data_IF_788941506834
#
_entry.id   IF_788941506834
#
_cell.length_a   1.000
_cell.length_b   1.000
_cell.length_c   1.000
_cell.angle_alpha   90.00
_cell.angle_beta   90.00
_cell.angle_gamma   90.00
#
_symmetry.space_group_name_H-M   'P 1'
#
loop_
_entity.id
_entity.type
_entity.pdbx_description
1 polymer ?
2 non-polymer ?
3 non-polymer ?
4 non-polymer ?
5 non-polymer ?
6 non-polymer ?
7 water ?
#
# COMPACT_ATOMS: atom_id res chain seq x y z
N UNK A 51 -1.46 27.54 -1.09
CA UNK A 51 -0.58 26.78 -0.23
C UNK A 51 0.35 25.77 -0.92
N UNK A 52 1.08 24.97 -0.12
CA UNK A 52 1.96 23.95 -0.66
C UNK A 52 1.14 22.89 -1.43
N UNK A 53 1.79 22.24 -2.38
CA UNK A 53 1.15 21.18 -3.14
C UNK A 53 1.03 19.91 -2.29
N UNK A 54 -0.11 19.26 -2.40
CA UNK A 54 -0.26 17.96 -1.68
C UNK A 54 0.57 16.91 -2.41
N UNK A 55 1.41 16.13 -1.71
CA UNK A 55 2.13 15.05 -2.39
C UNK A 55 1.19 13.88 -2.60
N UNK A 56 1.35 13.22 -3.74
CA UNK A 56 0.37 12.24 -4.20
C UNK A 56 1.15 10.96 -4.49
N UNK A 57 0.63 9.84 -4.00
CA UNK A 57 1.14 8.54 -4.37
C UNK A 57 0.31 7.95 -5.49
N UNK A 58 0.97 7.65 -6.60
CA UNK A 58 0.34 7.04 -7.77
C UNK A 58 0.71 5.59 -7.64
N UNK A 59 -0.25 4.75 -7.36
CA UNK A 59 -0.01 3.42 -6.80
C UNK A 59 -0.32 2.48 -7.97
N UNK A 60 0.68 1.83 -8.54
CA UNK A 60 0.39 0.84 -9.57
C UNK A 60 -0.35 -0.36 -8.96
N UNK A 61 -1.40 -0.79 -9.63
CA UNK A 61 -2.27 -1.82 -9.09
C UNK A 61 -1.82 -3.19 -9.56
N UNK A 62 -1.85 -4.16 -8.65
CA UNK A 62 -1.65 -5.58 -9.00
C UNK A 62 -0.33 -5.78 -9.76
N UNK A 63 0.74 -5.40 -9.06
CA UNK A 63 2.11 -5.50 -9.53
C UNK A 63 2.70 -6.74 -8.86
N UNK A 64 2.57 -7.90 -9.54
CA UNK A 64 2.83 -9.16 -8.88
C UNK A 64 3.93 -9.96 -9.54
N UNK A 65 4.44 -9.54 -10.70
CA UNK A 65 5.62 -10.18 -11.29
C UNK A 65 6.77 -9.21 -11.20
N UNK A 66 7.99 -9.74 -11.01
CA UNK A 66 9.10 -8.83 -10.82
C UNK A 66 9.20 -7.82 -11.97
N UNK A 67 8.98 -8.31 -13.22
CA UNK A 67 9.12 -7.43 -14.40
C UNK A 67 8.11 -6.27 -14.43
N UNK A 68 6.98 -6.43 -13.75
CA UNK A 68 6.00 -5.37 -13.72
C UNK A 68 6.40 -4.20 -12.84
N UNK A 69 7.36 -4.38 -11.93
CA UNK A 69 7.80 -3.25 -11.11
C UNK A 69 8.30 -2.13 -12.01
N UNK A 70 9.25 -2.46 -12.91
CA UNK A 70 9.73 -1.43 -13.84
C UNK A 70 8.62 -0.95 -14.75
N UNK A 71 7.76 -1.85 -15.19
CA UNK A 71 6.74 -1.43 -16.14
C UNK A 71 5.89 -0.30 -15.56
N UNK A 72 5.45 -0.49 -14.31
CA UNK A 72 4.56 0.51 -13.69
C UNK A 72 5.32 1.77 -13.29
N UNK A 73 6.52 1.60 -12.73
CA UNK A 73 7.26 2.79 -12.35
C UNK A 73 7.63 3.61 -13.59
N UNK A 74 8.02 2.95 -14.67
CA UNK A 74 8.39 3.69 -15.87
C UNK A 74 7.18 4.41 -16.50
N UNK A 75 5.93 4.00 -16.18
CA UNK A 75 4.74 4.73 -16.62
C UNK A 75 4.38 5.88 -15.67
N UNK A 76 5.09 6.05 -14.57
CA UNK A 76 4.85 7.17 -13.67
C UNK A 76 4.51 6.78 -12.24
N UNK A 77 4.37 5.50 -11.90
CA UNK A 77 4.01 5.17 -10.50
C UNK A 77 5.19 5.43 -9.55
N UNK A 78 4.92 6.06 -8.38
CA UNK A 78 5.94 6.12 -7.31
C UNK A 78 5.59 5.12 -6.20
N UNK A 79 4.65 4.25 -6.47
CA UNK A 79 4.21 3.26 -5.47
C UNK A 79 3.60 2.08 -6.22
N UNK A 80 3.62 0.91 -5.59
CA UNK A 80 2.97 -0.24 -6.21
C UNK A 80 2.23 -0.99 -5.13
N UNK A 81 1.20 -1.69 -5.58
CA UNK A 81 0.42 -2.57 -4.74
C UNK A 81 0.62 -3.99 -5.26
N UNK A 82 0.81 -4.93 -4.32
CA UNK A 82 1.19 -6.33 -4.65
C UNK A 82 0.35 -7.26 -3.78
N UNK A 83 -0.22 -8.30 -4.37
CA UNK A 83 -1.07 -9.21 -3.60
C UNK A 83 -0.23 -10.29 -3.00
N UNK A 84 -0.60 -10.74 -1.76
CA UNK A 84 0.22 -11.73 -1.07
C UNK A 84 -0.72 -12.85 -0.69
N UNK A 85 -0.53 -14.04 -1.25
CA UNK A 85 -1.34 -15.20 -0.87
C UNK A 85 -0.60 -15.94 0.24
N UNK A 86 -1.33 -16.71 1.01
CA UNK A 86 -0.71 -17.40 2.14
C UNK A 86 -0.94 -18.90 2.01
N UNK A 87 -0.01 -19.71 2.50
CA UNK A 87 -0.21 -21.15 2.44
C UNK A 87 -1.02 -21.59 3.67
N UNK A 88 -1.23 -22.91 3.79
CA UNK A 88 -2.07 -23.38 4.88
C UNK A 88 -1.48 -23.10 6.28
N UNK A 89 -0.18 -22.79 6.38
CA UNK A 89 0.46 -22.50 7.68
C UNK A 89 0.60 -21.00 7.94
N UNK A 90 -0.03 -20.17 7.11
CA UNK A 90 0.01 -18.73 7.26
C UNK A 90 1.37 -18.18 6.83
N UNK A 91 2.10 -18.96 6.04
CA UNK A 91 3.31 -18.40 5.46
C UNK A 91 3.00 -17.74 4.11
N UNK A 92 3.49 -16.52 3.86
CA UNK A 92 3.31 -15.93 2.53
C UNK A 92 3.86 -16.89 1.50
N UNK A 93 3.11 -17.05 0.41
CA UNK A 93 3.55 -18.07 -0.56
C UNK A 93 3.79 -17.44 -1.92
N UNK A 94 2.77 -16.81 -2.51
CA UNK A 94 2.89 -16.23 -3.86
C UNK A 94 2.45 -14.79 -3.86
N UNK A 95 2.92 -14.04 -4.88
CA UNK A 95 2.30 -12.75 -5.20
C UNK A 95 1.24 -12.97 -6.28
N UNK A 96 0.10 -13.47 -5.87
CA UNK A 96 -0.82 -14.03 -6.83
C UNK A 96 -2.19 -13.48 -6.53
N UNK A 97 -2.82 -12.85 -7.51
CA UNK A 97 -4.19 -12.39 -7.31
C UNK A 97 -5.22 -13.47 -7.71
N UNK A 98 -5.16 -13.90 -8.95
CA UNK A 98 -6.13 -14.87 -9.46
C UNK A 98 -7.43 -14.22 -9.87
N UNK A 99 -8.25 -15.03 -10.53
CA UNK A 99 -9.52 -14.61 -11.13
C UNK A 99 -10.57 -14.62 -10.01
N UNK A 100 -11.52 -13.66 -9.94
CA UNK A 100 -11.67 -12.48 -10.81
C UNK A 100 -10.75 -11.37 -10.43
N UNK A 101 -10.37 -10.54 -11.41
CA UNK A 101 -9.53 -9.38 -11.14
C UNK A 101 -10.02 -8.23 -11.97
N UNK A 102 -9.36 -7.07 -11.81
CA UNK A 102 -9.77 -5.87 -12.54
C UNK A 102 -9.89 -6.13 -14.05
N UNK A 103 -10.87 -5.43 -14.65
CA UNK A 103 -11.09 -5.43 -16.09
C UNK A 103 -9.83 -5.01 -16.84
N UNK A 104 -9.55 -5.70 -17.95
CA UNK A 104 -8.42 -5.39 -18.78
C UNK A 104 -7.09 -5.94 -18.29
N UNK A 105 -7.07 -6.74 -17.21
CA UNK A 105 -5.81 -7.19 -16.62
C UNK A 105 -5.68 -8.70 -16.69
N UNK A 106 -4.43 -9.15 -16.90
CA UNK A 106 -4.07 -10.57 -16.69
C UNK A 106 -3.95 -10.79 -15.18
N UNK A 107 -4.75 -11.72 -14.64
CA UNK A 107 -4.90 -11.92 -13.20
C UNK A 107 -3.90 -12.90 -12.63
N UNK A 108 -3.08 -13.52 -13.47
CA UNK A 108 -2.37 -14.72 -13.06
C UNK A 108 -0.87 -14.59 -13.12
N UNK A 109 -0.32 -13.38 -13.27
CA UNK A 109 1.13 -13.24 -13.15
C UNK A 109 1.50 -13.35 -11.66
N UNK A 110 2.58 -14.08 -11.35
CA UNK A 110 2.95 -14.19 -9.93
C UNK A 110 4.40 -14.64 -9.76
N UNK A 111 4.87 -14.49 -8.52
CA UNK A 111 6.19 -14.99 -8.13
C UNK A 111 6.02 -15.72 -6.81
N UNK A 112 7.00 -16.58 -6.45
CA UNK A 112 7.21 -16.89 -5.04
C UNK A 112 7.38 -15.59 -4.28
N UNK A 113 6.70 -15.48 -3.13
CA UNK A 113 6.71 -14.17 -2.43
C UNK A 113 8.15 -13.72 -2.19
N UNK A 114 9.03 -14.62 -1.71
CA UNK A 114 10.38 -14.13 -1.38
C UNK A 114 11.17 -13.75 -2.63
N UNK A 115 10.87 -14.36 -3.78
CA UNK A 115 11.52 -13.88 -5.01
C UNK A 115 11.08 -12.46 -5.31
N UNK A 116 9.76 -12.20 -5.21
CA UNK A 116 9.30 -10.83 -5.45
C UNK A 116 9.99 -9.85 -4.52
N UNK A 117 10.14 -10.24 -3.24
CA UNK A 117 10.78 -9.33 -2.28
C UNK A 117 12.22 -9.01 -2.69
N UNK A 118 12.94 -10.02 -3.17
CA UNK A 118 14.30 -9.74 -3.62
C UNK A 118 14.29 -8.80 -4.81
N UNK A 119 13.28 -8.94 -5.67
CA UNK A 119 13.23 -8.02 -6.82
C UNK A 119 12.89 -6.63 -6.38
N UNK A 120 11.92 -6.52 -5.47
CA UNK A 120 11.55 -5.23 -4.90
C UNK A 120 12.74 -4.60 -4.20
N UNK A 121 13.53 -5.43 -3.51
CA UNK A 121 14.75 -4.89 -2.88
C UNK A 121 15.71 -4.30 -3.93
N UNK A 122 15.93 -5.03 -5.02
CA UNK A 122 16.80 -4.45 -6.05
C UNK A 122 16.23 -3.11 -6.53
N UNK A 123 14.90 -3.04 -6.73
CA UNK A 123 14.32 -1.80 -7.26
C UNK A 123 14.41 -0.65 -6.28
N UNK A 124 14.66 -0.91 -5.00
CA UNK A 124 14.54 0.15 -4.00
C UNK A 124 15.85 0.30 -3.22
N UNK A 125 16.94 -0.24 -3.75
CA UNK A 125 18.21 -0.15 -3.01
C UNK A 125 19.13 0.76 -3.82
N UNK A 126 19.45 1.96 -3.31
CA UNK A 126 20.40 2.85 -3.98
C UNK A 126 21.68 2.12 -4.36
N UNK A 127 22.08 2.29 -5.62
CA UNK A 127 23.30 1.67 -6.12
C UNK A 127 23.07 0.39 -6.88
N UNK A 128 21.92 -0.22 -6.71
CA UNK A 128 21.60 -1.40 -7.49
C UNK A 128 21.33 -1.04 -8.94
N UNK A 129 21.70 -1.95 -9.83
CA UNK A 129 21.56 -1.61 -11.24
C UNK A 129 20.12 -1.37 -11.61
N UNK A 130 19.18 -1.87 -10.82
CA UNK A 130 17.76 -1.69 -11.17
C UNK A 130 17.08 -0.67 -10.25
N UNK A 131 17.85 0.04 -9.44
CA UNK A 131 17.28 1.02 -8.51
C UNK A 131 16.38 2.03 -9.21
N UNK A 132 15.16 2.22 -8.65
CA UNK A 132 14.19 3.21 -9.10
C UNK A 132 14.04 4.19 -7.94
N UNK A 133 14.73 5.33 -8.02
CA UNK A 133 14.60 6.35 -6.95
C UNK A 133 13.17 6.81 -6.74
N UNK A 134 12.32 6.73 -7.77
CA UNK A 134 10.96 7.21 -7.60
C UNK A 134 10.07 6.26 -6.82
N UNK A 135 10.44 4.97 -6.69
CA UNK A 135 9.53 3.98 -6.05
C UNK A 135 9.68 4.07 -4.55
N UNK A 136 8.71 4.67 -3.85
CA UNK A 136 8.94 4.98 -2.44
C UNK A 136 7.94 4.32 -1.50
N UNK A 137 6.90 3.66 -1.99
CA UNK A 137 5.88 3.05 -1.11
C UNK A 137 5.39 1.77 -1.75
N UNK A 138 5.27 0.71 -0.94
CA UNK A 138 4.72 -0.55 -1.43
C UNK A 138 3.57 -0.90 -0.50
N UNK A 139 2.42 -1.18 -1.08
CA UNK A 139 1.27 -1.68 -0.32
C UNK A 139 1.21 -3.21 -0.57
N UNK A 140 1.24 -4.02 0.50
CA UNK A 140 1.04 -5.47 0.39
C UNK A 140 -0.40 -5.75 0.74
N UNK A 141 -1.13 -6.28 -0.23
CA UNK A 141 -2.54 -6.60 -0.12
C UNK A 141 -2.56 -8.01 0.40
N UNK A 142 -2.70 -8.15 1.72
CA UNK A 142 -2.53 -9.46 2.34
C UNK A 142 -3.84 -10.23 2.19
N UNK A 143 -3.82 -11.26 1.36
CA UNK A 143 -5.06 -11.98 1.05
C UNK A 143 -5.28 -12.99 2.16
N UNK A 144 -5.70 -12.49 3.33
CA UNK A 144 -5.81 -13.39 4.49
C UNK A 144 -7.13 -14.14 4.51
N UNK A 145 -7.94 -13.96 3.48
CA UNK A 145 -9.17 -14.70 3.35
C UNK A 145 -8.99 -16.21 3.40
N UNK A 146 -7.79 -16.71 3.07
CA UNK A 146 -7.62 -18.15 3.07
C UNK A 146 -7.22 -18.68 4.44
N UNK A 147 -7.02 -17.80 5.40
CA UNK A 147 -6.54 -18.20 6.71
C UNK A 147 -7.69 -18.26 7.71
N UNK A 148 -7.57 -19.16 8.70
CA UNK A 148 -8.46 -19.07 9.87
C UNK A 148 -8.13 -17.80 10.64
N UNK A 149 -9.15 -17.20 11.27
CA UNK A 149 -8.91 -15.97 12.03
C UNK A 149 -7.80 -16.14 13.07
N UNK A 150 -7.72 -17.32 13.67
CA UNK A 150 -6.68 -17.46 14.67
C UNK A 150 -5.30 -17.72 14.08
N UNK A 151 -5.14 -17.58 12.77
CA UNK A 151 -3.80 -17.57 12.16
C UNK A 151 -3.32 -16.15 11.79
N UNK A 152 -4.05 -15.11 12.19
CA UNK A 152 -3.67 -13.77 11.73
C UNK A 152 -2.37 -13.33 12.36
N UNK A 153 -2.20 -13.64 13.64
CA UNK A 153 -0.95 -13.26 14.30
C UNK A 153 0.24 -14.00 13.70
N UNK A 154 0.11 -15.33 13.55
CA UNK A 154 1.13 -16.13 12.88
C UNK A 154 1.49 -15.54 11.54
N UNK A 155 0.48 -15.19 10.75
CA UNK A 155 0.79 -14.64 9.41
C UNK A 155 1.66 -13.39 9.50
N UNK A 156 1.38 -12.53 10.47
CA UNK A 156 2.19 -11.35 10.64
C UNK A 156 3.61 -11.73 10.94
N UNK A 157 3.81 -12.77 11.77
CA UNK A 157 5.17 -13.07 12.12
C UNK A 157 5.91 -13.60 10.90
N UNK A 158 5.26 -14.49 10.15
CA UNK A 158 5.92 -15.05 8.96
C UNK A 158 6.23 -13.94 7.95
N UNK A 159 5.31 -13.01 7.78
CA UNK A 159 5.55 -11.88 6.87
C UNK A 159 6.77 -11.07 7.30
N UNK A 160 6.88 -10.79 8.59
CA UNK A 160 8.03 -10.03 9.09
C UNK A 160 9.33 -10.78 8.85
N UNK A 161 9.33 -12.12 9.04
CA UNK A 161 10.57 -12.85 8.80
C UNK A 161 10.98 -12.77 7.35
N UNK A 162 10.00 -12.89 6.43
CA UNK A 162 10.33 -12.81 5.00
C UNK A 162 10.79 -11.41 4.63
N UNK A 163 10.07 -10.38 5.09
CA UNK A 163 10.50 -9.03 4.75
C UNK A 163 11.89 -8.76 5.30
N UNK A 164 12.13 -9.19 6.54
CA UNK A 164 13.43 -8.91 7.14
C UNK A 164 14.53 -9.61 6.34
N UNK A 165 14.31 -10.88 6.02
CA UNK A 165 15.36 -11.62 5.33
C UNK A 165 15.55 -11.15 3.89
N UNK A 166 14.47 -10.89 3.14
CA UNK A 166 14.63 -10.77 1.70
C UNK A 166 14.46 -9.35 1.20
N UNK A 167 13.81 -8.49 2.00
CA UNK A 167 13.58 -7.13 1.58
C UNK A 167 14.53 -6.19 2.30
N UNK A 168 14.54 -6.27 3.63
CA UNK A 168 15.42 -5.44 4.42
C UNK A 168 16.79 -6.06 4.60
N UNK A 169 16.98 -7.29 4.09
CA UNK A 169 18.29 -7.97 4.07
C UNK A 169 18.96 -7.96 5.44
N UNK A 170 18.20 -8.26 6.49
CA UNK A 170 18.78 -8.33 7.82
C UNK A 170 19.46 -7.03 8.20
N UNK A 171 18.98 -5.89 7.69
CA UNK A 171 19.60 -4.60 7.98
C UNK A 171 20.83 -4.25 7.16
N UNK A 172 21.29 -5.13 6.29
CA UNK A 172 22.46 -4.82 5.46
C UNK A 172 22.00 -4.25 4.12
N UNK A 173 21.94 -2.90 4.02
CA UNK A 173 21.71 -2.26 2.72
C UNK A 173 20.42 -2.77 2.09
N UNK A 174 19.34 -2.79 2.87
CA UNK A 174 18.10 -3.30 2.35
C UNK A 174 17.32 -2.25 1.55
N UNK A 175 16.15 -2.67 1.08
CA UNK A 175 15.35 -1.77 0.25
C UNK A 175 14.78 -0.63 1.08
N UNK A 176 14.62 0.56 0.46
CA UNK A 176 14.35 1.74 1.30
C UNK A 176 12.88 2.17 1.27
N UNK A 177 12.03 1.47 0.51
CA UNK A 177 10.65 1.95 0.38
C UNK A 177 9.90 1.79 1.70
N UNK A 178 8.94 2.69 1.93
CA UNK A 178 7.98 2.49 3.02
C UNK A 178 6.98 1.40 2.63
N UNK A 179 6.47 0.70 3.64
CA UNK A 179 5.64 -0.48 3.41
C UNK A 179 4.31 -0.29 4.12
N UNK A 180 3.19 -0.57 3.41
CA UNK A 180 1.87 -0.55 4.06
C UNK A 180 1.40 -1.99 4.08
N UNK A 181 1.03 -2.47 5.28
CA UNK A 181 0.42 -3.78 5.43
C UNK A 181 -1.06 -3.55 5.33
N UNK A 182 -1.64 -3.97 4.22
CA UNK A 182 -3.08 -3.75 3.98
C UNK A 182 -3.84 -5.05 4.30
N UNK A 183 -4.79 -4.96 5.22
CA UNK A 183 -5.48 -6.14 5.75
C UNK A 183 -6.95 -6.02 5.37
N UNK A 184 -7.52 -7.02 4.71
CA UNK A 184 -8.90 -6.86 4.23
C UNK A 184 -9.97 -7.13 5.25
N UNK A 185 -9.66 -7.73 6.39
CA UNK A 185 -10.69 -8.11 7.38
C UNK A 185 -10.31 -7.49 8.71
N UNK A 186 -11.21 -6.67 9.29
CA UNK A 186 -10.88 -5.99 10.53
C UNK A 186 -10.55 -7.00 11.61
N UNK A 187 -11.17 -8.18 11.55
CA UNK A 187 -10.91 -9.17 12.60
C UNK A 187 -9.51 -9.73 12.54
N UNK A 188 -8.74 -9.45 11.47
CA UNK A 188 -7.37 -9.93 11.39
C UNK A 188 -6.39 -8.90 11.91
N UNK A 189 -6.84 -7.93 12.72
CA UNK A 189 -5.90 -6.96 13.28
C UNK A 189 -4.74 -7.57 14.10
N UNK A 190 -4.84 -8.76 14.68
CA UNK A 190 -3.68 -9.32 15.42
C UNK A 190 -2.47 -9.60 14.55
N UNK A 191 -2.64 -9.60 13.22
CA UNK A 191 -1.50 -9.70 12.30
C UNK A 191 -0.46 -8.61 12.55
N UNK A 192 -0.93 -7.42 12.92
CA UNK A 192 -0.03 -6.30 13.12
C UNK A 192 0.92 -6.54 14.28
N UNK A 193 0.35 -6.93 15.44
CA UNK A 193 1.18 -7.24 16.61
C UNK A 193 2.14 -8.39 16.33
N UNK A 194 1.70 -9.41 15.58
CA UNK A 194 2.60 -10.51 15.21
C UNK A 194 3.80 -10.03 14.42
N UNK A 195 3.53 -9.18 13.45
CA UNK A 195 4.60 -8.64 12.62
C UNK A 195 5.58 -7.84 13.47
N UNK A 196 5.05 -6.94 14.28
CA UNK A 196 5.92 -6.12 15.11
C UNK A 196 6.71 -6.99 16.08
N UNK A 197 6.04 -7.92 16.73
CA UNK A 197 6.77 -8.73 17.73
C UNK A 197 7.84 -9.59 17.07
N UNK A 198 7.60 -10.05 15.83
CA UNK A 198 8.66 -10.81 15.15
C UNK A 198 9.85 -9.91 14.80
N UNK A 199 9.60 -8.70 14.29
CA UNK A 199 10.77 -7.82 14.04
C UNK A 199 11.53 -7.59 15.30
N UNK A 200 10.80 -7.43 16.39
CA UNK A 200 11.47 -7.12 17.66
C UNK A 200 12.32 -8.30 18.17
N UNK A 201 11.76 -9.50 18.11
CA UNK A 201 12.51 -10.73 18.43
C UNK A 201 13.78 -10.89 17.59
N UNK A 202 13.69 -10.56 16.31
CA UNK A 202 14.82 -10.67 15.44
C UNK A 202 15.79 -9.50 15.58
N UNK A 203 15.47 -8.52 16.41
CA UNK A 203 16.45 -7.50 16.72
C UNK A 203 16.41 -6.29 15.80
N UNK A 204 15.29 -6.07 15.11
CA UNK A 204 15.14 -4.90 14.21
C UNK A 204 13.81 -4.17 14.43
N UNK A 205 13.48 -3.83 15.68
CA UNK A 205 12.22 -3.14 15.93
C UNK A 205 12.13 -1.80 15.25
N UNK A 206 13.27 -1.18 14.95
CA UNK A 206 13.29 0.11 14.27
C UNK A 206 12.74 0.05 12.85
N UNK A 207 12.67 -1.14 12.23
CA UNK A 207 12.10 -1.18 10.88
C UNK A 207 10.60 -0.88 10.89
N UNK A 208 9.91 -1.00 12.04
CA UNK A 208 8.52 -0.55 12.15
C UNK A 208 8.36 0.92 11.75
N UNK A 209 9.44 1.72 11.87
CA UNK A 209 9.34 3.11 11.42
C UNK A 209 9.01 3.20 9.92
N UNK A 210 9.34 2.15 9.14
CA UNK A 210 9.06 2.13 7.72
C UNK A 210 7.75 1.45 7.39
N UNK A 211 6.91 1.15 8.38
CA UNK A 211 5.75 0.28 8.17
C UNK A 211 4.49 1.04 8.56
N UNK A 212 3.46 0.94 7.70
CA UNK A 212 2.16 1.52 8.04
C UNK A 212 1.03 0.53 7.77
N UNK A 213 -0.22 1.03 7.83
CA UNK A 213 -1.36 0.14 8.01
C UNK A 213 -2.52 0.58 7.13
N UNK A 214 -3.30 -0.39 6.68
CA UNK A 214 -4.52 -0.11 5.91
C UNK A 214 -5.51 -1.24 6.21
N UNK A 215 -6.78 -0.88 6.40
CA UNK A 215 -7.86 -1.89 6.40
C UNK A 215 -8.69 -1.67 5.13
N UNK A 216 -8.66 -2.65 4.22
CA UNK A 216 -9.12 -2.38 2.83
C UNK A 216 -10.54 -2.85 2.56
N UNK A 217 -11.25 -3.32 3.58
CA UNK A 217 -12.57 -3.88 3.38
C UNK A 217 -13.75 -2.94 3.20
N UNK A 218 -13.51 -1.63 3.07
CA UNK A 218 -14.60 -0.62 2.98
C UNK A 218 -15.53 -0.68 4.21
N UNK A 219 -15.00 -1.03 5.38
CA UNK A 219 -15.81 -1.01 6.59
C UNK A 219 -16.19 0.41 6.96
N UNK A 220 -17.23 0.51 7.77
CA UNK A 220 -17.56 1.80 8.37
C UNK A 220 -16.33 2.36 9.04
N UNK A 221 -16.11 3.68 8.84
CA UNK A 221 -14.88 4.35 9.31
C UNK A 221 -14.79 4.27 10.83
N UNK A 222 -15.93 4.41 11.52
CA UNK A 222 -15.88 4.24 12.97
C UNK A 222 -15.46 2.83 13.39
N UNK A 223 -15.92 1.80 12.67
CA UNK A 223 -15.50 0.44 12.94
C UNK A 223 -14.01 0.28 12.69
N UNK A 224 -13.50 0.92 11.66
CA UNK A 224 -12.06 0.87 11.40
C UNK A 224 -11.33 1.46 12.58
N UNK A 225 -11.76 2.62 13.06
CA UNK A 225 -11.00 3.24 14.13
C UNK A 225 -10.98 2.36 15.39
N UNK A 226 -12.11 1.70 15.67
CA UNK A 226 -12.15 0.78 16.81
C UNK A 226 -11.17 -0.36 16.61
N UNK A 227 -11.01 -0.83 15.35
CA UNK A 227 -10.05 -1.93 15.13
C UNK A 227 -8.65 -1.51 15.48
N UNK A 228 -8.28 -0.29 15.04
CA UNK A 228 -6.96 0.27 15.36
C UNK A 228 -6.82 0.47 16.85
N UNK A 229 -7.89 0.93 17.51
CA UNK A 229 -7.82 1.04 18.97
C UNK A 229 -7.55 -0.31 19.61
N UNK A 230 -8.22 -1.37 19.15
CA UNK A 230 -7.95 -2.71 19.71
C UNK A 230 -6.54 -3.15 19.42
N UNK A 231 -6.03 -2.80 18.27
CA UNK A 231 -4.67 -3.16 17.94
C UNK A 231 -3.64 -2.25 18.63
N UNK A 232 -4.09 -1.19 19.29
CA UNK A 232 -3.15 -0.26 19.92
C UNK A 232 -2.34 0.57 18.93
N UNK A 233 -2.87 0.80 17.73
CA UNK A 233 -2.15 1.54 16.68
C UNK A 233 -2.60 2.98 16.75
N UNK A 234 -1.63 3.92 16.72
CA UNK A 234 -1.98 5.33 16.79
C UNK A 234 -1.32 6.23 15.76
N UNK A 235 -0.78 5.68 14.67
CA UNK A 235 -0.41 6.51 13.54
C UNK A 235 0.04 5.60 12.42
N UNK A 236 0.56 6.22 11.36
CA UNK A 236 0.99 5.51 10.14
C UNK A 236 -0.21 4.84 9.49
N UNK A 237 -1.36 5.54 9.48
CA UNK A 237 -2.60 4.91 9.02
C UNK A 237 -2.97 5.46 7.66
N UNK A 238 -3.07 4.57 6.64
CA UNK A 238 -3.69 4.89 5.37
C UNK A 238 -5.11 4.33 5.34
N UNK A 239 -6.05 5.05 4.69
CA UNK A 239 -7.43 4.54 4.57
C UNK A 239 -7.73 4.42 3.10
N UNK A 240 -7.88 3.16 2.65
CA UNK A 240 -8.36 2.84 1.33
C UNK A 240 -9.87 3.03 1.23
N UNK A 241 -10.33 3.37 0.02
CA UNK A 241 -11.74 3.33 -0.26
C UNK A 241 -11.86 3.00 -1.73
N UNK A 242 -12.77 2.12 -2.12
CA UNK A 242 -12.80 1.89 -3.56
C UNK A 242 -13.60 0.69 -4.00
N UNK A 243 -13.44 0.37 -5.29
CA UNK A 243 -14.13 -0.78 -5.90
C UNK A 243 -13.37 -1.10 -7.17
N UNK A 244 -13.47 -2.36 -7.60
CA UNK A 244 -12.87 -2.74 -8.88
C UNK A 244 -13.18 -1.74 -9.99
N UNK A 245 -12.24 -1.61 -10.94
CA UNK A 245 -12.48 -0.70 -12.07
C UNK A 245 -13.67 -1.19 -12.93
N UNK A 246 -14.13 -2.44 -12.71
CA UNK A 246 -15.27 -2.99 -13.44
C UNK A 246 -16.62 -2.41 -12.99
N UNK A 247 -16.71 -1.66 -11.89
CA UNK A 247 -18.00 -1.32 -11.33
C UNK A 247 -17.98 0.14 -10.94
N UNK A 248 -19.13 0.80 -10.92
CA UNK A 248 -19.17 2.23 -10.59
C UNK A 248 -19.25 2.42 -9.08
N UNK A 249 -18.76 3.58 -8.64
CA UNK A 249 -18.79 3.89 -7.20
C UNK A 249 -18.73 5.39 -6.97
N UNK A 250 -19.41 5.82 -5.89
CA UNK A 250 -19.50 7.21 -5.53
C UNK A 250 -18.43 7.57 -4.52
N UNK A 251 -18.44 8.82 -4.10
CA UNK A 251 -17.39 9.34 -3.24
C UNK A 251 -17.81 9.48 -1.76
N UNK A 252 -18.97 8.95 -1.33
CA UNK A 252 -19.44 9.26 0.01
C UNK A 252 -18.42 8.82 1.03
N UNK A 253 -17.94 7.57 0.90
CA UNK A 253 -17.05 7.05 1.96
C UNK A 253 -15.67 7.66 1.84
N UNK A 254 -15.19 7.91 0.63
CA UNK A 254 -13.90 8.54 0.55
C UNK A 254 -13.99 9.97 1.11
N UNK A 255 -15.11 10.67 0.86
CA UNK A 255 -15.26 12.00 1.51
C UNK A 255 -15.27 11.88 3.02
N UNK A 256 -15.91 10.83 3.55
CA UNK A 256 -15.95 10.66 5.00
C UNK A 256 -14.56 10.33 5.52
N UNK A 257 -13.79 9.54 4.78
CA UNK A 257 -12.40 9.28 5.21
C UNK A 257 -11.58 10.56 5.19
N UNK A 258 -11.75 11.40 4.17
CA UNK A 258 -11.03 12.66 4.12
C UNK A 258 -11.44 13.55 5.27
N UNK A 259 -12.74 13.58 5.57
CA UNK A 259 -13.23 14.39 6.68
C UNK A 259 -12.62 13.94 8.00
N UNK A 260 -12.42 12.63 8.17
CA UNK A 260 -11.79 12.15 9.40
C UNK A 260 -10.34 12.57 9.43
N UNK A 261 -9.63 12.34 8.32
CA UNK A 261 -8.22 12.70 8.24
C UNK A 261 -7.98 14.18 8.56
N UNK A 262 -8.85 15.06 8.05
CA UNK A 262 -8.59 16.48 8.21
C UNK A 262 -9.23 17.07 9.47
N UNK A 263 -9.89 16.25 10.29
CA UNK A 263 -10.40 16.74 11.57
C UNK A 263 -9.30 16.73 12.63
N UNK A 264 -9.52 17.54 13.69
CA UNK A 264 -8.49 17.69 14.71
C UNK A 264 -8.23 16.38 15.42
N UNK A 265 -9.26 15.57 15.64
CA UNK A 265 -8.97 14.34 16.38
C UNK A 265 -9.35 13.09 15.59
N UNK A 266 -9.17 13.11 14.25
CA UNK A 266 -9.34 11.91 13.44
C UNK A 266 -8.13 10.99 13.63
N UNK A 267 -8.20 9.84 12.98
CA UNK A 267 -7.15 8.85 13.13
C UNK A 267 -6.47 8.51 11.80
N UNK A 268 -7.01 8.95 10.67
CA UNK A 268 -6.45 8.58 9.37
C UNK A 268 -5.37 9.58 9.01
N UNK A 269 -4.20 9.11 8.52
CA UNK A 269 -3.19 10.05 8.08
C UNK A 269 -3.29 10.33 6.61
N UNK A 270 -3.54 9.29 5.81
CA UNK A 270 -3.60 9.43 4.34
C UNK A 270 -4.79 8.62 3.82
N UNK A 271 -5.33 9.03 2.67
CA UNK A 271 -6.50 8.41 2.06
C UNK A 271 -6.13 8.09 0.61
N UNK A 272 -6.47 6.90 0.17
CA UNK A 272 -6.29 6.58 -1.25
C UNK A 272 -7.52 5.91 -1.79
N UNK A 273 -7.76 6.20 -3.07
CA UNK A 273 -8.94 5.75 -3.78
C UNK A 273 -8.52 4.73 -4.82
N UNK A 274 -9.30 3.68 -5.00
CA UNK A 274 -8.92 2.63 -5.96
C UNK A 274 -10.19 2.09 -6.64
N UNK A 275 -10.09 1.40 -7.78
CA UNK A 275 -8.98 1.53 -8.75
C UNK A 275 -9.43 2.49 -9.80
N UNK A 276 -8.60 3.48 -10.14
CA UNK A 276 -9.02 4.63 -10.94
C UNK A 276 -8.25 4.59 -12.23
N UNK A 277 -8.95 4.40 -13.37
CA UNK A 277 -8.31 4.26 -14.68
C UNK A 277 -8.78 5.32 -15.65
N UNK A 278 -9.52 6.32 -15.19
CA UNK A 278 -10.10 7.28 -16.10
C UNK A 278 -9.72 8.67 -15.64
N UNK A 279 -9.55 9.59 -16.61
CA UNK A 279 -9.14 10.94 -16.24
C UNK A 279 -10.21 11.64 -15.40
N UNK A 280 -11.48 11.43 -15.72
CA UNK A 280 -12.52 12.17 -15.02
C UNK A 280 -12.61 11.76 -13.54
N UNK A 281 -12.60 10.43 -13.29
CA UNK A 281 -12.51 9.89 -11.94
C UNK A 281 -11.25 10.40 -11.20
N UNK A 282 -10.12 10.52 -11.91
CA UNK A 282 -8.90 11.01 -11.26
C UNK A 282 -9.12 12.45 -10.78
N UNK A 283 -9.67 13.29 -11.66
CA UNK A 283 -9.95 14.66 -11.24
C UNK A 283 -10.91 14.68 -10.05
N UNK A 284 -11.93 13.81 -10.06
CA UNK A 284 -12.87 13.81 -8.93
C UNK A 284 -12.15 13.47 -7.63
N UNK A 285 -11.28 12.46 -7.69
CA UNK A 285 -10.61 11.99 -6.47
C UNK A 285 -9.64 13.06 -5.96
N UNK A 286 -8.89 13.70 -6.88
CA UNK A 286 -8.04 14.81 -6.49
C UNK A 286 -8.87 15.98 -5.94
N UNK A 287 -9.97 16.33 -6.63
CA UNK A 287 -10.86 17.37 -6.07
C UNK A 287 -11.33 17.03 -4.67
N UNK A 288 -11.56 15.74 -4.37
CA UNK A 288 -12.01 15.36 -3.03
C UNK A 288 -10.87 15.35 -2.01
N UNK A 289 -9.64 15.49 -2.47
CA UNK A 289 -8.56 15.73 -1.55
C UNK A 289 -7.79 14.48 -1.16
N UNK A 290 -7.89 13.39 -1.97
CA UNK A 290 -7.17 12.15 -1.61
C UNK A 290 -5.66 12.38 -1.73
N UNK A 291 -4.90 11.49 -1.07
CA UNK A 291 -3.45 11.50 -1.10
C UNK A 291 -2.88 10.48 -2.06
N UNK A 292 -3.67 9.49 -2.40
CA UNK A 292 -3.16 8.41 -3.23
C UNK A 292 -4.23 7.98 -4.22
N UNK A 293 -3.75 7.56 -5.37
CA UNK A 293 -4.67 7.02 -6.37
C UNK A 293 -4.05 5.72 -6.85
N UNK A 294 -4.77 4.62 -6.65
CA UNK A 294 -4.42 3.32 -7.22
C UNK A 294 -4.98 3.15 -8.59
N UNK A 295 -4.16 2.60 -9.50
CA UNK A 295 -4.52 2.62 -10.91
C UNK A 295 -3.87 1.48 -11.68
N UNK A 296 -4.56 1.06 -12.74
CA UNK A 296 -3.91 0.14 -13.66
C UNK A 296 -3.10 0.87 -14.68
N UNK A 297 -3.25 2.19 -14.75
CA UNK A 297 -2.57 3.02 -15.79
C UNK A 297 -1.94 4.27 -15.15
N UNK A 298 -0.75 4.14 -14.59
CA UNK A 298 -0.10 5.30 -13.94
C UNK A 298 0.05 6.49 -14.87
N UNK A 299 0.17 6.25 -16.18
CA UNK A 299 0.34 7.35 -17.13
C UNK A 299 -0.90 8.21 -17.22
N UNK A 300 -2.09 7.61 -17.06
CA UNK A 300 -3.32 8.40 -17.04
C UNK A 300 -3.35 9.33 -15.85
N UNK A 301 -2.97 8.82 -14.68
CA UNK A 301 -2.96 9.67 -13.49
C UNK A 301 -1.95 10.78 -13.66
N UNK A 302 -0.76 10.45 -14.19
CA UNK A 302 0.33 11.41 -14.34
C UNK A 302 -0.11 12.52 -15.27
N UNK A 303 -0.80 12.13 -16.33
CA UNK A 303 -1.27 13.14 -17.29
C UNK A 303 -2.21 14.14 -16.65
N UNK A 304 -3.12 13.67 -15.79
CA UNK A 304 -4.00 14.62 -15.10
C UNK A 304 -3.18 15.50 -14.15
N UNK A 305 -2.21 14.90 -13.43
CA UNK A 305 -1.49 15.71 -12.47
C UNK A 305 -0.66 16.76 -13.17
N UNK A 306 -0.30 16.52 -14.43
CA UNK A 306 0.47 17.49 -15.23
C UNK A 306 -0.41 18.51 -15.91
N UNK A 307 -1.73 18.42 -15.81
CA UNK A 307 -2.58 19.50 -16.26
C UNK A 307 -2.27 20.76 -15.48
N UNK A 308 -2.38 21.93 -16.16
CA UNK A 308 -1.89 23.13 -15.48
C UNK A 308 -2.59 23.38 -14.14
N UNK A 309 -3.93 23.25 -14.06
CA UNK A 309 -4.60 23.54 -12.81
C UNK A 309 -4.20 22.57 -11.69
N UNK A 310 -3.94 21.29 -12.02
CA UNK A 310 -3.57 20.32 -11.00
C UNK A 310 -2.09 20.44 -10.61
N UNK A 311 -1.23 20.92 -11.52
CA UNK A 311 0.18 21.11 -11.17
C UNK A 311 0.34 22.10 -10.04
N UNK A 312 -0.60 23.03 -9.90
CA UNK A 312 -0.55 24.03 -8.85
C UNK A 312 -0.95 23.52 -7.48
N UNK A 313 -1.57 22.33 -7.38
CA UNK A 313 -2.18 21.89 -6.14
C UNK A 313 -1.63 20.55 -5.71
N UNK A 314 -0.97 19.83 -6.62
CA UNK A 314 -0.45 18.50 -6.33
C UNK A 314 0.94 18.30 -6.91
N UNK A 315 1.66 17.33 -6.35
CA UNK A 315 2.96 16.97 -6.91
C UNK A 315 3.21 15.51 -6.55
N UNK A 316 4.05 14.85 -7.35
CA UNK A 316 4.27 13.42 -7.13
C UNK A 316 5.19 13.23 -5.93
N UNK A 317 4.75 12.43 -4.95
CA UNK A 317 5.51 12.30 -3.72
C UNK A 317 6.86 11.67 -3.98
N UNK A 318 7.86 12.10 -3.19
CA UNK A 318 9.24 11.59 -3.28
C UNK A 318 9.60 10.95 -1.97
N UNK A 319 10.86 10.46 -1.85
CA UNK A 319 11.22 9.72 -0.64
C UNK A 319 11.17 10.59 0.59
N UNK A 320 11.35 11.88 0.43
CA UNK A 320 11.36 12.77 1.57
C UNK A 320 9.98 13.17 2.01
N UNK A 321 8.93 12.76 1.29
CA UNK A 321 7.59 12.94 1.82
C UNK A 321 7.27 11.78 2.74
N UNK A 322 7.09 12.08 4.04
CA UNK A 322 6.78 11.02 5.00
C UNK A 322 5.38 10.49 4.72
N UNK A 323 5.19 9.22 4.37
CA UNK A 323 3.84 8.76 4.08
C UNK A 323 2.98 8.63 5.34
N UNK A 324 3.55 8.82 6.54
CA UNK A 324 2.74 8.68 7.73
C UNK A 324 2.20 9.99 8.22
N UNK A 325 2.52 11.09 7.55
CA UNK A 325 2.21 12.42 8.10
C UNK A 325 1.03 13.01 7.35
N UNK A 326 0.00 13.46 8.09
CA UNK A 326 -1.12 14.13 7.43
C UNK A 326 -0.67 15.43 6.75
N UNK A 327 -1.10 15.62 5.52
CA UNK A 327 -0.69 16.83 4.80
C UNK A 327 -1.47 18.04 5.32
N UNK A 328 -0.75 19.16 5.48
CA UNK A 328 -1.39 20.46 5.79
C UNK A 328 -1.06 21.59 4.77
#
# INVERSE_FOLDING_TARGET
>A
MGSSHHHHHHSSGLVPRGSHMLEMLPYIVLVLGCWSVLSQAAQTDDEERAGNRRPIWIMGHMVNAIGQIDEFVNLGANSIETDVSFDDNANPEYTYHGIPCDCGRNCKKYENFNDFLKGLRSATTPGNSKYQEKLVLVVFDLKTGSLYDNQANDAGKKLAKNLLQHYWNNGNNGGRAYIVLSIPDLNHYPLIKGFKDQLTKDGHPELMDKVGHDFSGNDDIGDVGKAYKKAGITGHIWQSDGITNCLPRGLSRVNAAVANRDSANGFINKVYYWTVDKRSTTRDALDAGVDGIMTNYPDVITDVLNEAAYKKKFRVATYDDNPWVTFK
#
